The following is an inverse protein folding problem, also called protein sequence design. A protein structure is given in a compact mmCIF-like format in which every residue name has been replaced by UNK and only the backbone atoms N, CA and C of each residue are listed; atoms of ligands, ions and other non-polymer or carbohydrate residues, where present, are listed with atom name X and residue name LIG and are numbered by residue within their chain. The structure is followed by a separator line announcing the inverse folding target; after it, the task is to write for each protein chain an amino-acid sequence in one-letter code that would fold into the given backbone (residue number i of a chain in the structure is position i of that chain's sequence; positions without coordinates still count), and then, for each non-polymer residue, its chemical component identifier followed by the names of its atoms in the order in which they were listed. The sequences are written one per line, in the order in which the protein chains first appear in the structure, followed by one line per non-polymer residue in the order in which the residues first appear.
data_IF_411659928165
#
_entry.id   IF_411659928165
#
_cell.length_a   1.000
_cell.length_b   1.000
_cell.length_c   1.000
_cell.angle_alpha   90.00
_cell.angle_beta   90.00
_cell.angle_gamma   90.00
#
_symmetry.space_group_name_H-M   'P 1'
#
loop_
_entity.id
_entity.type
_entity.pdbx_description
1 polymer ?
#
# COMPACT_ATOMS: atom_id res chain seq x y z
N UNK A 1 -13.86 -4.53 2.88
CA UNK A 1 -13.99 -5.11 3.77
C UNK A 1 -13.06 -6.81 3.31
N UNK A 2 -13.61 -7.88 3.33
CA UNK A 2 -12.90 -9.21 3.76
C UNK A 2 -12.01 -9.86 2.63
N UNK A 3 -12.10 -9.71 1.40
CA UNK A 3 -10.86 -9.81 0.52
C UNK A 3 -9.96 -9.26 0.39
N UNK A 4 -10.09 -7.66 1.07
CA UNK A 4 -8.81 -6.81 0.99
C UNK A 4 -8.18 -7.08 2.28
N UNK A 5 -8.63 -6.67 3.15
CA UNK A 5 -8.06 -7.95 4.36
C UNK A 5 -7.47 -8.80 4.45
N UNK A 6 -7.64 -10.05 3.74
CA UNK A 6 -7.10 -11.36 3.39
C UNK A 6 -6.26 -11.24 2.69
N UNK A 7 -6.40 -10.52 1.62
CA UNK A 7 -4.81 -10.04 0.88
C UNK A 7 -4.01 -9.54 1.68
N UNK A 8 -4.05 -8.41 2.58
CA UNK A 8 -2.95 -7.59 3.50
C UNK A 8 -2.55 -8.92 4.44
N UNK A 9 -3.60 -9.51 5.13
CA UNK A 9 -2.93 -10.64 5.99
C UNK A 9 -1.95 -11.66 5.11
N UNK A 10 -2.43 -11.86 4.04
CA UNK A 10 -1.45 -13.01 2.78
C UNK A 10 -0.18 -12.08 2.89
N UNK A 11 -0.26 -11.10 1.90
CA UNK A 11 1.00 -10.35 2.29
C UNK A 11 1.69 -9.98 3.13
N UNK A 12 1.14 -9.66 4.68
CA UNK A 12 2.45 -9.62 5.47
C UNK A 12 2.74 -11.39 6.13
N UNK A 13 1.76 -12.14 6.32
CA UNK A 13 2.45 -13.45 6.34
C UNK A 13 2.92 -14.32 5.68
N UNK A 14 2.78 -14.24 4.47
CA UNK A 14 3.94 -14.84 3.34
C UNK A 14 4.85 -14.16 3.06
N UNK A 15 5.28 -12.60 3.74
CA UNK A 15 6.06 -11.42 3.54
C UNK A 15 6.99 -12.25 4.74
N UNK A 16 6.97 -12.42 5.88
CA UNK A 16 8.04 -13.23 6.95
C UNK A 16 8.36 -14.30 6.57
N UNK A 17 8.10 -15.38 5.46
CA UNK A 17 8.85 -16.74 5.12
C UNK A 17 9.49 -16.04 4.34
N UNK A 18 11.08 -16.60 4.00
CA UNK A 18 11.82 -16.10 2.47
C UNK A 18 11.57 -17.30 1.58
N UNK A 19 10.80 -18.23 1.77
CA UNK A 19 10.74 -19.01 0.76
C UNK A 19 9.35 -18.58 -0.07
N UNK A 20 8.69 -17.87 0.61
CA UNK A 20 7.26 -17.66 0.11
C UNK A 20 7.04 -15.82 -0.43
N UNK A 21 8.14 -14.99 0.61
CA UNK A 21 8.53 -13.70 -0.27
C UNK A 21 9.00 -13.56 -1.33
N UNK A 22 9.60 -14.42 -2.28
CA UNK A 22 9.80 -14.61 -3.38
C UNK A 22 8.42 -14.78 -4.62
N UNK A 23 7.52 -15.81 -3.94
CA UNK A 23 6.62 -15.56 -4.90
C UNK A 23 5.50 -14.12 -4.51
N UNK A 24 5.31 -13.47 -3.79
CA UNK A 24 4.22 -12.74 -3.33
C UNK A 24 5.43 -11.27 -4.23
N UNK A 25 6.90 -11.39 -4.41
CA UNK A 25 7.60 -10.48 -5.06
C UNK A 25 7.04 -11.06 -6.52
N UNK A 26 7.27 -12.14 -7.14
CA UNK A 26 6.85 -12.20 -8.42
C UNK A 26 5.24 -11.68 -8.74
N UNK A 27 4.34 -11.65 -7.68
CA UNK A 27 2.88 -11.40 -7.87
C UNK A 27 2.93 -9.94 -7.60
N UNK A 28 4.00 -8.63 -7.38
CA UNK A 28 3.55 -7.71 -6.63
C UNK A 28 3.61 -6.01 -7.57
N UNK A 29 3.48 -7.20 -8.76
CA UNK A 29 3.16 -5.88 -10.00
C UNK A 29 1.42 -5.96 -10.40
N UNK A 30 1.32 -7.44 -10.48
CA UNK A 30 -0.30 -8.09 -10.37
C UNK A 30 -1.26 -7.10 -9.22
N UNK A 31 -0.44 -7.56 -8.50
CA UNK A 31 -1.00 -6.73 -6.62
C UNK A 31 -1.51 -5.74 -6.72
N UNK A 32 0.07 -4.87 -6.92
CA UNK A 32 -0.50 -3.34 -7.11
C UNK A 32 -1.68 -2.60 -8.54
N UNK A 33 -1.39 -3.56 -9.29
CA UNK A 33 -2.59 -2.79 -10.47
C UNK A 33 -3.84 -3.13 -10.04
N UNK A 34 -4.06 -4.42 -8.91
CA UNK A 34 -5.28 -4.96 -8.67
C UNK A 34 -6.13 -3.65 -7.56
N UNK A 35 -5.07 -3.49 -6.67
CA UNK A 35 -5.01 -2.13 -5.68
C UNK A 35 -5.20 -0.94 -6.01
N UNK A 36 -4.60 -0.64 -7.09
CA UNK A 36 -5.18 0.57 -7.40
C UNK A 36 -6.42 0.87 -8.05
N UNK A 37 -7.01 0.31 -9.25
CA UNK A 37 -7.85 -0.10 -9.80
C UNK A 37 -9.25 0.04 -8.53
N UNK A 38 -8.80 -0.44 -7.51
CA UNK A 38 -9.80 -0.99 -6.28
C UNK A 38 -10.22 0.90 -5.76
N UNK A 39 -8.69 1.25 -5.58
CA UNK A 39 -8.55 2.96 -5.11
C UNK A 39 -9.37 3.69 -5.79
N UNK A 40 -9.50 3.29 -7.28
CA UNK A 40 -10.19 4.38 -8.12
C UNK A 40 -11.57 4.25 -8.48
N UNK A 41 -12.02 3.18 -8.02
CA UNK A 41 -13.42 2.61 -7.90
C UNK A 41 -14.14 3.16 -6.78
N UNK A 42 -13.81 4.17 -5.47
CA UNK A 42 -14.51 5.18 -4.42
C UNK A 42 -15.22 4.32 -3.91
N UNK A 43 -15.31 3.03 -3.75
CA UNK A 43 -16.13 2.44 -2.55
C UNK A 43 -15.67 2.34 -1.51
N UNK A 44 -16.07 2.93 -0.62
CA UNK A 44 -16.07 3.86 1.09
C UNK A 44 -15.48 2.70 1.90
N UNK A 45 -16.14 1.58 1.77
CA UNK A 45 -15.78 0.06 2.73
C UNK A 45 -14.92 -0.45 1.88
N UNK A 46 -13.95 -0.20 0.77
CA UNK A 46 -13.13 -0.93 0.11
C UNK A 46 -11.54 0.01 0.29
N UNK A 47 -11.42 1.36 0.57
CA UNK A 47 -10.63 1.88 0.21
C UNK A 47 -9.70 1.74 1.20
N UNK A 48 -10.10 1.71 2.56
CA UNK A 48 -9.44 1.71 3.35
C UNK A 48 -8.51 0.30 3.55
N UNK A 49 -8.84 -0.34 3.41
CA UNK A 49 -8.50 -2.27 3.37
C UNK A 49 -7.09 -2.08 2.55
N UNK A 50 -7.53 -1.27 1.40
CA UNK A 50 -6.59 -1.24 0.11
C UNK A 50 -5.45 -0.13 -0.08
N UNK A 51 -5.91 0.53 1.17
CA UNK A 51 -4.73 1.76 1.01
C UNK A 51 -3.62 0.98 2.28
N UNK A 52 -4.23 0.06 3.09
CA UNK A 52 -3.81 -1.01 4.03
C UNK A 52 -2.68 -2.29 3.70
N UNK A 53 -3.48 -2.77 2.30
CA UNK A 53 -2.70 -3.72 1.51
C UNK A 53 -1.40 -3.17 0.88
N UNK A 54 -1.57 -1.65 -0.05
CA UNK A 54 -0.52 -1.40 -0.26
C UNK A 54 0.58 -0.65 0.17
N UNK A 55 0.24 -0.37 1.59
CA UNK A 55 1.39 -0.15 2.40
C UNK A 55 2.31 -1.36 2.67
N UNK A 56 1.58 -2.66 3.11
CA UNK A 56 2.18 -3.53 3.41
C UNK A 56 2.83 -4.58 2.26
N UNK A 57 2.39 -4.18 1.10
CA UNK A 57 3.09 -4.13 -0.32
C UNK A 57 4.61 -3.46 -0.49
N UNK A 58 4.35 -1.82 -0.11
CA UNK A 58 5.60 -1.19 -0.14
C UNK A 58 6.32 -1.90 0.76
N UNK A 59 6.02 -1.92 2.12
CA UNK A 59 7.07 -2.58 2.60
C UNK A 59 7.57 -3.89 2.19
N UNK A 60 7.15 -5.07 1.41
CA UNK A 60 7.87 -6.01 1.20
C UNK A 60 8.61 -5.99 -0.08
N UNK A 61 8.38 -5.01 -0.82
CA UNK A 61 9.27 -5.13 -2.03
C UNK A 61 10.11 -3.74 -1.95
N UNK A 62 10.28 -2.99 -0.72
CA UNK A 62 11.30 -1.97 -0.59
C UNK A 62 11.72 -1.09 -1.91
N UNK A 63 13.08 -0.45 -1.82
CA UNK A 63 13.84 0.43 -2.60
C UNK A 63 12.76 -0.56 -4.20
N UNK A 64 12.78 -1.45 -4.31
CA UNK A 64 12.61 -1.80 -5.80
C UNK A 64 11.08 -1.35 -5.86
N UNK A 65 10.38 -0.43 -5.50
CA UNK A 65 8.83 0.13 -5.40
C UNK A 65 9.30 1.50 -5.97
N UNK A 66 10.36 2.16 -6.19
CA UNK A 66 10.39 3.43 -6.75
C UNK A 66 9.62 3.67 -8.03
N UNK A 67 9.89 2.72 -9.18
CA UNK A 67 8.94 2.87 -10.67
C UNK A 67 7.53 2.86 -10.25
N UNK A 68 7.02 2.72 -9.07
CA UNK A 68 5.57 2.54 -9.13
C UNK A 68 4.88 3.41 -8.55
N UNK A 69 6.07 4.52 -8.04
CA UNK A 69 5.79 5.74 -7.55
C UNK A 69 4.44 6.76 -8.44
N UNK A 70 4.65 6.52 -9.68
CA UNK A 70 4.02 7.92 -10.50
C UNK A 70 2.44 7.07 -10.23
N UNK A 71 2.26 5.67 -10.60
CA UNK A 71 1.05 5.71 -10.52
C UNK A 71 0.55 5.50 -8.59
N UNK A 72 0.82 5.40 -7.58
CA UNK A 72 0.48 5.29 -6.21
C UNK A 72 0.24 6.81 -5.73
N UNK A 73 1.02 7.72 -5.89
CA UNK A 73 0.85 8.68 -5.84
C UNK A 73 -0.01 9.94 -6.05
N UNK A 74 -1.25 9.66 -6.76
CA UNK A 74 -2.02 10.58 -7.58
C UNK A 74 -3.20 9.43 -6.20
N UNK A 75 -2.98 8.08 -5.48
CA UNK A 75 -4.61 7.87 -4.91
C UNK A 75 -4.10 8.16 -3.45
N UNK A 76 -2.83 8.28 -3.02
CA UNK A 76 -2.29 9.23 -1.92
C UNK A 76 -2.85 10.52 -1.76
N UNK A 77 -2.58 11.50 -2.58
CA UNK A 77 -2.88 12.75 -2.43
C UNK A 77 -4.80 12.60 -2.52
N UNK A 78 -5.22 11.92 -3.18
CA UNK A 78 -6.71 11.29 -2.96
C UNK A 78 -7.04 11.25 -1.67
N UNK A 79 -6.40 10.12 -1.24
CA UNK A 79 -6.55 9.92 0.21
C UNK A 79 -6.36 11.08 1.68
N UNK A 80 -5.39 11.74 1.19
CA UNK A 80 -5.09 13.04 2.31
C UNK A 80 -6.08 14.34 2.02
N UNK A 81 -6.75 14.28 0.61
CA UNK A 81 -7.61 15.23 0.54
C UNK A 81 -8.96 15.00 1.05
N UNK A 82 -9.55 13.88 1.51
CA UNK A 82 -10.35 13.41 1.62
C UNK A 82 -10.57 13.32 3.17
N UNK A 83 -10.66 14.58 3.98
CA UNK A 83 -10.84 14.98 5.86
C UNK A 83 -12.24 14.65 5.86
N UNK A 84 -13.15 14.54 5.42
CA UNK A 84 -14.19 14.10 5.56
C UNK A 84 -13.85 12.16 6.33
N UNK A 85 -13.55 11.66 5.97
CA UNK A 85 -13.29 10.02 6.22
C UNK A 85 -11.75 9.79 7.27
N UNK A 86 -11.92 10.15 8.11
CA UNK A 86 -10.57 10.48 9.25
C UNK A 86 -10.12 9.21 9.27
N UNK A 87 -10.64 8.04 8.99
CA UNK A 87 -9.46 6.47 9.24
C UNK A 87 -8.79 5.89 7.88
N UNK A 88 -9.69 6.72 6.49
CA UNK A 88 -8.59 6.41 5.67
C UNK A 88 -8.08 7.84 5.42
N UNK A 89 -7.87 8.45 5.90
CA UNK A 89 -6.80 9.88 6.05
C UNK A 89 -5.75 9.66 6.38
N UNK A 90 -6.15 8.93 7.86
CA UNK A 90 -4.69 8.45 8.79
C UNK A 90 -4.55 6.62 8.53
N UNK A 91 -5.04 6.02 7.61
CA UNK A 91 -4.17 5.29 7.20
C UNK A 91 -3.40 5.90 5.78
N UNK A 92 -3.75 6.88 5.26
CA UNK A 92 -3.02 7.22 3.59
C UNK A 92 -1.77 7.90 4.57
N UNK A 93 -1.83 8.92 5.54
CA UNK A 93 -0.53 9.32 6.19
C UNK A 93 0.67 7.89 6.56
N UNK A 94 -0.26 6.93 7.17
CA UNK A 94 0.56 5.64 7.80
C UNK A 94 1.28 4.75 5.85
N UNK A 95 0.47 5.31 4.54
CA UNK A 95 1.36 4.43 3.73
C UNK A 95 2.24 5.10 3.21
N UNK A 96 2.46 6.75 3.47
CA UNK A 96 3.28 7.77 3.31
C UNK A 96 4.78 6.87 3.63
N UNK A 97 4.33 6.94 5.12
CA UNK A 97 5.46 6.45 6.20
C UNK A 97 5.91 4.88 5.54
N UNK A 98 5.16 3.78 5.25
CA UNK A 98 5.77 2.84 4.41
C UNK A 98 6.66 3.11 3.21
N UNK A 99 6.30 4.19 2.57
CA UNK A 99 6.92 4.79 1.58
C UNK A 99 8.31 5.35 1.37
N UNK A 100 8.79 6.27 2.56
CA UNK A 100 9.67 6.81 3.02
C UNK A 100 10.44 5.81 3.47
N UNK A 101 9.79 4.75 4.84
CA UNK A 101 10.76 3.72 4.84
C UNK A 101 11.35 2.60 4.01
N UNK A 102 10.29 2.28 2.93
CA UNK A 102 10.83 1.38 1.76
C UNK A 102 11.98 1.92 1.11
N UNK A 103 11.62 3.19 0.60
CA UNK A 103 12.49 4.16 -0.46
C UNK A 103 14.19 4.38 -0.31
N UNK A 104 14.08 4.37 1.32
CA UNK A 104 15.34 5.14 2.68
C UNK A 104 15.33 6.60 2.21
N UNK A 105 14.24 6.71 2.17
CA UNK A 105 14.06 8.80 1.96
C UNK A 105 13.92 8.92 3.33
N UNK A 106 14.76 8.73 4.08
CA UNK A 106 14.82 9.83 5.43
C UNK A 106 14.31 10.92 5.79
N UNK A 107 12.94 10.66 6.09
CA UNK A 107 12.56 12.09 6.51
C UNK A 107 13.27 12.39 7.75
N UNK A 108 14.76 13.01 7.79
CA UNK A 108 15.47 13.49 8.56
C UNK A 108 14.51 14.81 9.60
N UNK A 109 14.11 14.55 10.96
CA UNK A 109 13.79 15.94 11.57
C UNK A 109 14.74 16.86 11.38
N UNK A 110 13.88 17.88 10.34
CA UNK A 110 14.40 19.26 10.09
C UNK A 110 14.36 19.83 11.52
#
# INVERSE_FOLDING_TARGET
GLLCGTLQVIIQRLGEEEQTKQAVLQASESILQLLLKLLEAQATAVHEEALLALGALIALVGEAFAPSLPFVFPQVEKGLANTAEYAAFTITVGVVGDLCTALGLLVAPV
#
